data_IF_059006150042
#
_entry.id   IF_059006150042
#
_cell.length_a   1.000
_cell.length_b   1.000
_cell.length_c   1.000
_cell.angle_alpha   90.00
_cell.angle_beta   90.00
_cell.angle_gamma   90.00
#
_symmetry.space_group_name_H-M   'P 1'
#
loop_
_entity.id
_entity.type
_entity.pdbx_description
1 polymer ?
#
# COMPACT_ATOMS: atom_id res chain seq x y z
N UNK A 1 40.96 1.17 -6.11
CA UNK A 1 40.73 -0.07 -5.50
C UNK A 1 39.52 -0.32 -4.73
N UNK A 2 38.41 -0.03 -5.36
CA UNK A 2 36.95 0.01 -4.92
C UNK A 2 36.30 -0.33 -6.02
N UNK A 3 35.74 -2.00 -5.76
CA UNK A 3 34.70 -2.53 -6.64
C UNK A 3 33.50 -1.29 -7.25
N UNK A 4 33.40 -1.43 -8.33
CA UNK A 4 32.31 -1.34 -9.79
C UNK A 4 30.80 -2.42 -9.37
N UNK A 5 30.43 -1.64 -8.60
CA UNK A 5 28.67 -2.22 -9.29
C UNK A 5 28.24 -2.07 -10.21
N UNK A 6 28.37 -2.86 -11.20
CA UNK A 6 27.86 -2.15 -12.87
C UNK A 6 26.49 -2.96 -12.83
N UNK A 7 25.64 -1.77 -12.35
CA UNK A 7 24.41 -1.74 -12.56
C UNK A 7 23.93 -0.86 -14.07
N UNK A 8 24.33 -1.99 -15.23
CA UNK A 8 24.18 -1.54 -16.57
C UNK A 8 23.72 -3.14 -16.99
N UNK A 9 22.78 -3.27 -17.80
CA UNK A 9 22.61 -4.28 -18.68
C UNK A 9 22.72 -6.24 -18.68
N UNK A 10 21.92 -6.48 -18.10
CA UNK A 10 21.79 -7.91 -18.32
C UNK A 10 20.59 -8.82 -18.12
N UNK A 11 19.62 -8.39 -19.19
CA UNK A 11 18.59 -9.04 -19.27
C UNK A 11 19.44 -10.76 -20.44
N UNK A 12 19.67 -11.23 -19.05
CA UNK A 12 19.53 -12.66 -19.70
C UNK A 12 18.44 -13.18 -20.39
N UNK A 13 17.99 -13.47 -21.12
CA UNK A 13 16.94 -14.05 -21.46
C UNK A 13 17.28 -15.77 -21.25
N UNK A 14 17.13 -15.84 -20.22
CA UNK A 14 17.10 -17.27 -20.52
C UNK A 14 16.02 -18.14 -21.11
N UNK A 15 16.75 -18.25 -22.34
CA UNK A 15 15.94 -20.01 -23.02
C UNK A 15 16.14 -20.85 -21.97
N UNK A 16 14.49 -20.93 -21.27
CA UNK A 16 13.75 -21.84 -21.46
C UNK A 16 13.30 -23.05 -22.91
N UNK A 17 14.54 -23.97 -23.27
CA UNK A 17 14.11 -24.47 -24.34
C UNK A 17 13.26 -25.89 -24.12
N UNK A 18 12.09 -26.31 -24.43
CA UNK A 18 11.39 -27.41 -24.37
C UNK A 18 10.99 -28.17 -23.16
N UNK A 19 9.30 -28.06 -22.87
CA UNK A 19 8.92 -28.51 -22.87
C UNK A 19 7.64 -27.94 -22.93
N UNK A 20 6.89 -27.69 -23.87
CA UNK A 20 5.25 -27.43 -24.18
C UNK A 20 4.39 -27.72 -23.59
N UNK A 21 4.19 -27.97 -22.40
CA UNK A 21 2.67 -28.01 -21.47
C UNK A 21 2.53 -27.05 -21.85
N UNK A 22 1.37 -26.91 -22.87
CA UNK A 22 0.44 -25.21 -22.80
C UNK A 22 -0.32 -25.06 -21.34
N UNK A 23 0.79 -23.97 -20.54
CA UNK A 23 0.01 -23.67 -19.19
C UNK A 23 -1.23 -23.04 -19.11
N UNK A 24 -1.99 -23.96 -19.50
CA UNK A 24 -3.68 -23.56 -19.53
C UNK A 24 -4.03 -22.45 -18.18
N UNK A 25 -2.96 -21.81 -16.86
CA UNK A 25 -3.25 -20.97 -16.42
C UNK A 25 -2.36 -19.82 -16.43
N UNK A 26 -2.63 -18.88 -16.43
CA UNK A 26 -2.36 -17.52 -16.17
C UNK A 26 -0.93 -17.30 -14.91
N UNK A 27 -0.41 -16.87 -15.08
CA UNK A 27 0.79 -16.52 -14.11
C UNK A 27 0.26 -15.70 -12.92
N UNK A 28 1.23 -16.48 -11.48
CA UNK A 28 0.61 -15.11 -10.24
C UNK A 28 1.87 -15.15 -9.85
N UNK A 29 1.24 -13.92 -9.16
CA UNK A 29 2.87 -13.51 -8.02
C UNK A 29 2.50 -13.36 -6.65
N UNK A 30 2.08 -14.48 -5.87
CA UNK A 30 1.78 -14.26 -4.58
C UNK A 30 2.96 -13.72 -3.96
N UNK A 31 3.46 -12.57 -3.22
CA UNK A 31 4.46 -12.43 -2.14
C UNK A 31 4.49 -12.75 -0.99
N UNK A 32 3.53 -13.28 -0.52
CA UNK A 32 3.53 -14.18 0.36
C UNK A 32 3.83 -15.47 0.80
N UNK A 33 4.20 -16.19 -0.41
CA UNK A 33 4.90 -17.58 -1.00
C UNK A 33 5.87 -17.18 -1.22
N UNK A 34 6.60 -16.11 -2.17
CA UNK A 34 7.69 -15.73 -2.88
C UNK A 34 8.98 -16.34 -2.06
N UNK A 35 9.68 -16.93 -2.74
CA UNK A 35 11.20 -16.66 -2.27
C UNK A 35 11.95 -15.52 -1.79
N UNK A 36 12.90 -15.73 -1.06
CA UNK A 36 13.47 -14.86 -0.12
C UNK A 36 15.07 -13.96 -1.00
N UNK A 37 14.98 -13.60 -2.21
CA UNK A 37 15.43 -13.10 -3.22
C UNK A 37 15.47 -11.30 -2.51
N UNK A 38 16.57 -10.72 -3.09
CA UNK A 38 16.74 -8.88 -2.80
C UNK A 38 14.96 -8.29 -3.25
N UNK A 39 15.26 -9.05 -4.49
CA UNK A 39 13.71 -8.20 -5.14
C UNK A 39 12.40 -8.15 -4.62
N UNK A 40 12.10 -9.64 -4.16
CA UNK A 40 11.20 -10.23 -3.69
C UNK A 40 10.88 -9.45 -2.01
N UNK A 41 12.44 -9.75 -1.27
CA UNK A 41 12.28 -9.23 -0.02
C UNK A 41 12.19 -7.18 -0.31
N UNK A 42 12.76 -6.63 -1.31
CA UNK A 42 12.38 -5.14 -1.09
C UNK A 42 10.60 -5.25 -1.49
N UNK A 43 9.89 -5.87 -2.22
CA UNK A 43 8.53 -5.83 -2.37
C UNK A 43 8.19 -5.67 -1.55
N UNK A 44 8.62 -6.79 -0.40
CA UNK A 44 7.68 -7.37 1.03
C UNK A 44 7.82 -6.26 1.93
N UNK A 45 9.02 -5.14 2.05
CA UNK A 45 9.33 -4.61 2.83
C UNK A 45 8.46 -3.54 2.37
N UNK A 46 8.18 -2.96 1.28
CA UNK A 46 7.76 -1.58 0.78
C UNK A 46 5.82 -1.89 1.05
N UNK A 47 5.50 -3.54 0.57
CA UNK A 47 4.29 -3.93 1.18
C UNK A 47 3.85 -4.56 2.12
N UNK A 48 4.86 -4.26 3.16
CA UNK A 48 4.48 -5.14 4.16
C UNK A 48 3.20 -4.71 5.07
N UNK A 49 2.68 -3.54 4.67
CA UNK A 49 1.47 -3.46 5.66
C UNK A 49 0.37 -4.02 4.22
N UNK A 50 0.08 -3.85 3.52
CA UNK A 50 -1.05 -4.06 2.46
C UNK A 50 -0.71 -5.66 2.52
N UNK A 51 0.00 -6.56 2.53
CA UNK A 51 0.51 -8.08 3.03
C UNK A 51 0.33 -8.46 4.17
N UNK A 52 -0.12 -7.50 5.07
CA UNK A 52 -0.34 -8.00 5.94
C UNK A 52 -2.25 -7.86 6.27
N UNK A 53 -3.01 -6.88 5.95
CA UNK A 53 -3.91 -7.20 5.43
C UNK A 53 -4.55 -7.99 4.00
N UNK A 54 -4.01 -8.67 3.58
CA UNK A 54 -3.86 -9.66 2.93
C UNK A 54 -3.98 -11.12 3.61
N UNK A 55 -3.19 -11.37 3.98
CA UNK A 55 -2.90 -12.44 5.59
C UNK A 55 -4.24 -12.18 6.32
N UNK A 56 -4.48 -11.09 7.03
CA UNK A 56 -6.05 -11.19 7.32
C UNK A 56 -6.80 -11.48 6.90
N UNK A 57 -7.30 -11.26 6.07
CA UNK A 57 -8.40 -11.69 5.05
C UNK A 57 -8.48 -13.09 4.36
N UNK A 58 -7.10 -13.77 4.21
CA UNK A 58 -7.05 -15.00 4.03
C UNK A 58 -7.49 -15.77 5.41
N UNK A 59 -6.92 -15.73 6.29
CA UNK A 59 -6.70 -16.06 7.58
C UNK A 59 -8.88 -15.78 8.08
N UNK A 60 -9.52 -14.66 8.14
CA UNK A 60 -10.52 -14.63 8.11
C UNK A 60 -11.54 -15.23 7.26
N UNK A 61 -11.04 -15.96 6.42
CA UNK A 61 -11.90 -16.42 5.06
C UNK A 61 -11.52 -18.03 5.52
N UNK A 62 -10.73 -18.03 5.37
CA UNK A 62 -10.42 -20.36 6.23
C UNK A 62 -10.69 -20.12 7.36
N UNK A 63 -11.10 -19.03 8.44
CA UNK A 63 -11.12 -19.45 9.87
C UNK A 63 -13.05 -19.24 10.19
N UNK A 64 -13.40 -18.80 8.41
CA UNK A 64 -15.07 -18.17 8.60
C UNK A 64 -15.32 -17.14 9.70
N UNK A 65 -14.54 -16.26 9.92
CA UNK A 65 -14.50 -15.23 10.92
C UNK A 65 -15.40 -13.91 10.42
N UNK A 66 -15.58 -13.88 9.09
CA UNK A 66 -16.41 -12.82 8.61
C UNK A 66 -17.58 -12.41 9.30
N UNK A 67 -18.13 -13.07 9.34
CA UNK A 67 -19.63 -13.18 10.54
C UNK A 67 -19.40 -11.89 11.54
N UNK A 68 -18.13 -12.14 12.50
CA UNK A 68 -17.47 -11.18 13.08
C UNK A 68 -17.44 -9.77 13.06
N UNK A 69 -17.16 -8.93 11.36
CA UNK A 69 -17.09 -8.20 10.93
C UNK A 69 -18.59 -7.58 11.25
N UNK A 70 -19.72 -8.38 11.24
CA UNK A 70 -21.14 -7.57 10.94
C UNK A 70 -21.56 -6.85 12.44
N UNK A 71 -20.68 -7.83 13.57
CA UNK A 71 -21.11 -7.19 14.95
C UNK A 71 -19.94 -6.28 15.75
N UNK A 72 -19.30 -5.84 14.61
CA UNK A 72 -18.31 -4.13 15.14
C UNK A 72 -18.79 -3.38 14.66
N UNK A 73 -20.10 -3.10 13.64
CA UNK A 73 -20.89 -2.13 13.30
C UNK A 73 -21.04 -1.19 14.14
N UNK A 74 -21.03 0.49 14.40
CA UNK A 74 -21.66 0.84 15.04
C UNK A 74 -23.32 0.80 14.67
N UNK A 75 -24.34 1.29 15.50
CA UNK A 75 -25.55 1.53 15.11
C UNK A 75 -25.69 2.92 14.65
N UNK A 76 -24.98 3.65 14.06
CA UNK A 76 -25.17 4.73 13.14
C UNK A 76 -24.64 3.70 11.68
N UNK A 77 -24.00 3.34 11.69
CA UNK A 77 -23.78 3.02 10.10
C UNK A 77 -25.23 1.76 9.78
N UNK A 78 -25.59 1.01 11.46
CA UNK A 78 -27.20 0.31 11.14
C UNK A 78 -28.34 1.23 10.12
N UNK A 79 -28.63 2.30 10.48
CA UNK A 79 -29.52 3.19 10.18
C UNK A 79 -29.14 3.85 8.58
N UNK A 80 -28.15 4.56 8.49
CA UNK A 80 -27.50 5.36 7.75
C UNK A 80 -27.24 4.61 6.14
N UNK A 81 -26.94 3.15 6.59
CA UNK A 81 -26.98 2.08 5.55
C UNK A 81 -27.72 1.28 4.99
N UNK A 82 -29.19 1.63 5.59
CA UNK A 82 -29.84 1.00 5.10
C UNK A 82 -30.05 -0.97 5.59
N UNK A 83 -29.34 -0.72 6.96
CA UNK A 83 -28.44 -2.83 6.98
C UNK A 83 -29.92 -2.81 7.86
N UNK A 84 -30.60 -1.93 8.51
CA UNK A 84 -31.59 -2.00 9.57
C UNK A 84 -32.67 -2.05 9.04
N UNK A 85 -32.98 -2.01 7.90
CA UNK A 85 -33.98 -2.18 6.86
C UNK A 85 -34.03 -3.31 6.33
N UNK A 86 -32.72 -3.43 5.98
CA UNK A 86 -32.28 -5.39 5.20
C UNK A 86 -32.66 -6.31 6.26
N UNK A 87 -32.56 -6.08 7.33
CA UNK A 87 -32.23 -7.11 8.64
C UNK A 87 -33.95 -7.35 8.81
N UNK A 88 -34.78 -6.98 8.60
CA UNK A 88 -36.45 -6.76 8.55
C UNK A 88 -36.82 -7.79 7.28
N UNK A 89 -36.30 -8.15 6.67
CA UNK A 89 -36.72 -8.96 5.22
C UNK A 89 -35.24 -10.24 5.22
N UNK A 90 -35.01 -11.07 6.47
CA UNK A 90 -34.23 -12.02 6.21
C UNK A 90 -34.23 -13.00 5.46
N UNK A 91 -35.54 -12.99 5.02
CA UNK A 91 -35.83 -14.17 3.70
C UNK A 91 -35.69 -14.40 2.99
N UNK A 92 -35.35 -13.01 2.61
CA UNK A 92 -34.64 -11.94 0.94
C UNK A 92 -33.26 -12.40 0.74
N UNK A 93 -32.88 -13.44 0.40
CA UNK A 93 -31.12 -13.68 0.26
C UNK A 93 -30.23 -12.08 -0.20
N UNK A 94 -30.86 -11.52 -1.18
CA UNK A 94 -30.00 -10.15 -1.42
C UNK A 94 -30.35 -9.59 0.25
N UNK A 95 -31.24 -9.42 0.74
CA UNK A 95 -31.28 -8.82 2.27
C UNK A 95 -30.93 -8.97 3.33
N UNK A 96 -30.30 -10.85 3.44
CA UNK A 96 -29.81 -11.68 4.27
C UNK A 96 -28.29 -11.19 3.91
N UNK A 97 -27.76 -11.28 2.47
CA UNK A 97 -26.33 -10.99 2.28
C UNK A 97 -26.13 -9.49 2.79
N UNK A 98 -26.65 -8.57 2.39
CA UNK A 98 -26.15 -6.64 2.35
C UNK A 98 -25.62 -6.46 3.81
N UNK A 99 -25.83 -7.34 5.00
CA UNK A 99 -25.08 -6.38 6.11
C UNK A 99 -23.82 -7.26 6.13
N UNK A 100 -23.63 -8.21 5.56
CA UNK A 100 -22.28 -9.15 5.26
C UNK A 100 -21.49 -8.31 4.49
N UNK A 101 -22.16 -7.97 3.04
CA UNK A 101 -21.64 -7.67 2.09
C UNK A 101 -20.95 -5.98 3.06
N UNK A 102 -21.81 -5.38 3.74
CA UNK A 102 -21.63 -3.62 3.83
C UNK A 102 -20.19 -3.69 4.84
N UNK A 103 -20.28 -4.82 5.78
CA UNK A 103 -19.63 -5.03 6.95
C UNK A 103 -18.06 -5.24 6.41
N UNK A 104 -18.02 -6.25 5.40
CA UNK A 104 -16.32 -6.73 5.14
C UNK A 104 -15.57 -5.11 3.97
N UNK A 105 -16.91 -4.55 2.93
CA UNK A 105 -16.44 -3.65 1.89
C UNK A 105 -15.89 -2.43 3.13
N UNK A 106 -16.59 -2.63 4.13
CA UNK A 106 -16.04 -0.80 5.10
C UNK A 106 -15.08 -1.46 6.22
N UNK A 107 -14.54 -2.71 6.79
CA UNK A 107 -13.61 -3.05 6.89
C UNK A 107 -12.08 -3.21 6.20
N UNK A 108 -12.75 -3.09 4.90
CA UNK A 108 -11.39 -3.69 3.76
C UNK A 108 -11.22 -2.07 3.39
N UNK A 109 -12.39 -1.25 2.95
CA UNK A 109 -11.68 0.05 2.39
C UNK A 109 -10.89 0.89 3.38
N UNK A 110 -11.61 1.10 4.59
CA UNK A 110 -11.02 1.29 6.02
C UNK A 110 -9.60 1.10 5.75
N UNK A 111 -9.29 -0.19 6.22
CA UNK A 111 -8.22 -0.69 5.91
C UNK A 111 -7.20 -0.34 5.01
N UNK A 112 -7.29 -0.24 3.42
CA UNK A 112 -6.45 0.12 2.55
C UNK A 112 -6.20 1.52 2.62
N UNK A 113 -7.30 2.11 3.09
CA UNK A 113 -6.87 3.87 3.26
C UNK A 113 -5.64 4.60 4.16
N UNK A 114 -6.04 3.27 5.22
CA UNK A 114 -5.00 3.33 6.37
C UNK A 114 -3.58 3.05 6.09
N UNK A 115 -3.14 2.50 5.11
CA UNK A 115 -1.76 1.57 4.30
C UNK A 115 -1.47 2.33 3.40
N UNK A 116 -2.12 3.01 2.99
CA UNK A 116 -1.60 3.72 1.59
C UNK A 116 -0.49 4.47 1.80
N UNK A 117 -0.61 5.38 2.34
CA UNK A 117 -0.07 6.61 3.40
C UNK A 117 1.89 5.57 3.30
N UNK A 118 1.64 4.84 4.04
CA UNK A 118 2.71 3.91 4.58
C UNK A 118 3.46 3.19 3.28
N UNK A 119 2.74 2.75 2.38
CA UNK A 119 3.28 2.74 1.02
C UNK A 119 4.59 3.43 0.87
N UNK A 120 3.87 5.02 0.33
CA UNK A 120 4.07 5.88 -0.25
C UNK A 120 5.48 6.46 0.94
N UNK A 121 5.44 6.71 2.12
CA UNK A 121 6.62 6.98 2.77
C UNK A 121 7.48 6.00 2.63
N UNK A 122 7.23 4.56 2.70
CA UNK A 122 8.21 3.57 1.97
C UNK A 122 8.85 3.89 0.69
N UNK A 123 8.20 4.18 -0.18
CA UNK A 123 8.98 4.40 -1.69
C UNK A 123 10.01 5.80 -0.99
N UNK A 124 9.20 6.90 -0.33
CA UNK A 124 10.19 8.01 -0.45
C UNK A 124 11.19 7.66 0.08
N UNK A 125 11.20 7.11 1.22
CA UNK A 125 12.19 6.75 2.32
C UNK A 125 13.37 5.89 1.38
N UNK A 126 13.03 4.83 0.22
CA UNK A 126 13.64 3.97 -0.20
C UNK A 126 14.84 5.25 -1.77
N UNK A 127 13.65 6.18 -2.09
CA UNK A 127 14.52 7.09 -2.97
C UNK A 127 15.62 8.05 -1.79
N UNK A 128 15.23 8.73 -0.84
CA UNK A 128 16.02 9.03 -0.50
C UNK A 128 17.31 8.82 0.33
N UNK A 129 17.19 7.67 0.16
CA UNK A 129 18.47 6.37 0.80
C UNK A 129 19.26 5.67 -0.35
N UNK A 130 18.70 5.68 -1.66
CA UNK A 130 19.76 5.27 -2.69
C UNK A 130 20.39 6.32 -3.58
N UNK A 131 19.02 7.41 -3.68
CA UNK A 131 19.78 8.07 -4.91
C UNK A 131 20.53 9.74 -4.29
N UNK A 132 19.65 10.24 -2.60
CA UNK A 132 20.40 11.21 -2.18
C UNK A 132 21.55 10.77 -1.12
N UNK A 133 22.55 11.61 -0.93
CA UNK A 133 23.55 11.66 0.03
C UNK A 133 23.08 12.25 1.63
N UNK A 134 22.16 11.59 1.70
CA UNK A 134 21.62 11.51 2.93
C UNK A 134 22.01 10.43 3.65
N UNK A 135 22.77 10.76 4.71
CA UNK A 135 22.85 9.72 5.90
C UNK A 135 21.78 8.78 6.93
N UNK A 136 21.12 10.35 6.98
CA UNK A 136 19.69 10.04 8.16
C UNK A 136 18.67 10.14 7.28
N UNK A 137 17.79 9.05 6.62
CA UNK A 137 16.47 8.74 6.65
C UNK A 137 15.67 8.21 7.61
N UNK A 138 14.56 8.93 8.02
CA UNK A 138 13.47 8.27 9.04
C UNK A 138 12.23 8.81 8.20
N UNK A 139 10.86 8.12 8.83
CA UNK A 139 9.59 7.78 8.24
C UNK A 139 8.84 8.22 9.26
N UNK A 140 7.78 8.80 9.42
CA UNK A 140 6.93 9.01 10.48
C UNK A 140 7.46 9.64 11.78
N UNK A 141 7.00 8.99 12.89
CA UNK A 141 7.23 9.05 14.12
C UNK A 141 8.85 9.58 15.06
N UNK A 142 9.50 8.55 13.85
CA UNK A 142 10.98 8.99 14.12
C UNK A 142 11.62 9.96 13.74
N UNK A 143 10.97 10.66 12.52
CA UNK A 143 11.23 12.45 11.98
C UNK A 143 11.33 13.22 12.75
N UNK A 144 10.15 13.01 14.33
CA UNK A 144 9.74 14.25 14.75
C UNK A 144 11.18 14.37 15.77
N UNK A 145 11.45 13.08 16.39
CA UNK A 145 12.63 13.05 17.51
C UNK A 145 13.45 14.25 16.83
N UNK A 146 14.17 13.52 15.74
CA UNK A 146 15.27 14.68 14.99
C UNK A 146 15.17 15.85 15.02
N UNK A 147 13.91 16.31 14.48
CA UNK A 147 13.32 17.25 14.09
C UNK A 147 13.26 18.53 15.60
N UNK A 148 12.77 18.09 16.21
CA UNK A 148 12.41 18.52 18.06
C UNK A 148 14.48 18.72 18.45
N UNK A 149 15.04 17.61 18.73
CA UNK A 149 16.42 17.85 18.69
C UNK A 149 17.40 18.89 17.47
N UNK A 150 16.55 18.96 16.55
CA UNK A 150 17.58 20.13 15.95
C UNK A 150 16.68 21.71 15.77
N UNK A 151 15.60 21.73 15.59
CA UNK A 151 15.30 22.96 16.61
C UNK A 151 15.16 23.46 17.74
N UNK A 152 15.31 22.71 18.77
CA UNK A 152 15.66 22.75 20.00
C UNK A 152 14.37 23.63 20.68
N UNK A 153 12.68 22.52 20.33
CA UNK A 153 12.30 23.39 20.90
C UNK A 153 10.82 22.11 20.47
N UNK A 154 9.89 22.43 21.21
CA UNK A 154 8.77 20.69 21.66
C UNK A 154 7.77 21.58 19.95
N UNK A 155 7.63 21.26 19.52
CA UNK A 155 7.08 21.05 18.31
C UNK A 155 5.68 19.89 18.64
N UNK A 156 4.44 20.76 18.78
CA UNK A 156 3.24 19.52 18.69
C UNK A 156 2.85 18.76 17.19
N UNK A 157 2.12 17.70 17.66
CA UNK A 157 1.91 17.01 16.79
C UNK A 157 2.39 16.86 15.08
N UNK A 158 3.40 16.37 14.51
CA UNK A 158 3.38 16.21 13.11
C UNK A 158 3.33 15.52 12.09
N UNK A 159 2.48 15.91 10.79
CA UNK A 159 2.17 14.90 10.17
C UNK A 159 3.04 15.09 8.77
N UNK A 160 4.35 14.36 9.29
CA UNK A 160 5.66 13.95 8.27
C UNK A 160 5.61 13.24 8.28
N UNK A 161 5.74 12.13 6.56
CA UNK A 161 5.90 11.06 5.95
C UNK A 161 7.34 10.72 5.77
N UNK A 162 8.23 12.08 5.73
CA UNK A 162 9.60 11.75 5.39
C UNK A 162 10.55 12.54 5.89
N UNK A 163 11.54 12.06 6.68
CA UNK A 163 13.13 13.12 6.80
C UNK A 163 13.74 12.27 6.49
N UNK A 164 15.21 13.66 5.72
CA UNK A 164 16.25 13.47 5.28
C UNK A 164 17.15 14.32 5.44
N UNK A 165 18.43 14.54 6.02
CA UNK A 165 19.34 15.20 6.17
C UNK A 165 20.35 15.12 5.38
N UNK A 166 21.50 15.84 5.38
CA UNK A 166 22.51 16.21 4.34
C UNK A 166 23.85 15.45 5.88
N UNK A 167 24.52 15.12 5.41
CA UNK A 167 26.05 14.26 6.67
C UNK A 167 26.50 14.93 7.17
N UNK A 168 26.42 16.60 6.99
CA UNK A 168 26.72 17.99 8.08
C UNK A 168 25.48 18.31 8.38
N UNK A 169 24.32 17.52 7.85
CA UNK A 169 23.31 18.11 9.10
C UNK A 169 22.71 19.86 8.68
N UNK A 170 23.59 20.33 7.94
CA UNK A 170 22.78 21.58 7.11
C UNK A 170 21.87 22.21 6.25
N UNK A 171 22.06 20.79 5.77
CA UNK A 171 20.39 20.71 4.70
C UNK A 171 19.46 19.81 5.61
N UNK A 172 17.70 20.27 5.45
CA UNK A 172 17.00 19.20 6.08
C UNK A 172 16.07 18.85 4.66
N UNK A 173 15.39 17.97 4.44
CA UNK A 173 14.07 17.83 3.92
C UNK A 173 13.26 17.26 4.45
N UNK A 174 11.96 17.63 4.78
CA UNK A 174 10.79 17.84 5.10
C UNK A 174 9.30 16.88 4.49
N UNK A 175 9.70 16.22 3.84
CA UNK A 175 8.11 15.86 2.98
C UNK A 175 7.52 15.42 3.69
N UNK A 176 5.48 15.67 3.67
CA UNK A 176 4.75 15.36 3.86
C UNK A 176 3.94 14.97 2.42
N UNK A 177 3.50 13.88 1.95
CA UNK A 177 2.86 13.07 0.85
C UNK A 177 1.30 13.10 0.87
N UNK A 178 0.03 13.33 0.05
CA UNK A 178 -0.98 13.18 -0.09
C UNK A 178 -1.42 12.55 -1.12
N UNK A 179 -2.15 11.38 -1.07
CA UNK A 179 -2.80 11.01 -2.37
C UNK A 179 -3.81 11.85 -2.37
N UNK A 180 -4.19 11.62 -3.47
CA UNK A 180 -6.15 12.33 -4.39
C UNK A 180 -6.90 12.67 -3.23
N UNK A 181 -7.60 11.59 -2.24
CA UNK A 181 -8.64 11.50 -1.43
C UNK A 181 -8.37 12.89 -0.65
N UNK A 182 -7.56 12.61 0.34
CA UNK A 182 -6.67 13.43 1.15
C UNK A 182 -6.59 15.11 0.76
N UNK A 183 -6.77 15.46 -0.43
CA UNK A 183 -6.90 16.66 -0.69
C UNK A 183 -8.81 17.19 -1.05
N UNK A 184 -9.77 16.37 -0.69
CA UNK A 184 -11.11 16.83 -1.29
C UNK A 184 -11.21 17.87 0.20
N UNK A 185 -11.32 17.37 1.32
CA UNK A 185 -11.51 18.45 2.44
C UNK A 185 -11.14 19.75 2.72
N UNK A 186 -11.76 20.44 2.67
CA UNK A 186 -11.23 22.51 3.23
C UNK A 186 -10.38 21.76 4.84
N UNK A 187 -10.66 21.25 5.37
CA UNK A 187 -9.33 20.86 6.94
C UNK A 187 -8.54 20.05 6.69
N UNK A 188 -7.98 19.44 5.52
CA UNK A 188 -7.33 18.26 5.44
C UNK A 188 -6.20 19.07 4.58
N UNK A 189 -6.35 20.21 4.23
CA UNK A 189 -5.21 21.01 3.10
C UNK A 189 -4.51 22.31 3.75
N UNK A 190 -5.19 22.69 5.02
CA UNK A 190 -4.41 23.63 6.05
C UNK A 190 -3.81 22.66 6.99
N UNK A 191 -3.92 21.43 6.76
CA UNK A 191 -3.18 20.92 7.83
C UNK A 191 -1.79 20.44 7.49
N UNK A 192 -1.32 20.71 6.23
CA UNK A 192 -0.64 20.50 5.30
C UNK A 192 0.60 21.26 5.48
N UNK A 193 0.52 22.68 5.95
CA UNK A 193 1.43 23.75 6.49
C UNK A 193 1.58 24.22 7.81
N UNK A 194 0.41 23.14 8.74
CA UNK A 194 0.84 23.49 10.23
C UNK A 194 2.01 23.23 10.81
N UNK A 195 2.68 22.09 10.68
CA UNK A 195 3.88 21.90 11.02
C UNK A 195 5.02 23.26 10.96
N UNK A 196 4.89 23.83 9.06
CA UNK A 196 5.33 24.97 8.77
C UNK A 196 5.29 26.11 9.42
N UNK A 197 3.88 26.61 9.67
CA UNK A 197 3.37 27.20 10.47
C UNK A 197 3.58 27.31 11.77
N UNK A 198 3.75 26.59 12.23
CA UNK A 198 4.37 26.41 13.84
C UNK A 198 5.92 26.61 14.13
N UNK A 199 6.84 26.68 12.84
CA UNK A 199 8.26 26.65 12.49
C UNK A 199 8.36 28.19 12.40
N UNK A 200 7.66 28.86 11.90
CA UNK A 200 7.96 30.24 11.33
C UNK A 200 7.41 30.95 12.52
N UNK A 201 6.39 30.57 13.47
CA UNK A 201 6.34 31.02 14.90
C UNK A 201 6.81 31.58 15.86
N UNK A 202 7.83 30.32 16.09
CA UNK A 202 8.95 29.96 16.77
C UNK A 202 10.25 31.52 16.64
N UNK A 203 9.97 31.81 15.27
CA UNK A 203 11.19 32.93 14.94
C UNK A 203 12.51 32.49 15.36
N UNK A 204 12.95 31.74 15.43
CA UNK A 204 14.40 31.00 15.60
C UNK A 204 14.62 30.81 13.67
N UNK A 205 15.78 31.30 13.67
CA UNK A 205 16.70 30.72 12.23
C UNK A 205 17.73 29.86 12.83
N UNK A 206 17.54 28.74 12.44
CA UNK A 206 18.34 27.64 12.67
C UNK A 206 19.39 27.60 12.01
N UNK A 207 20.50 27.40 12.29
CA UNK A 207 21.91 27.20 11.30
C UNK A 207 21.56 26.42 10.54
N UNK A 208 20.57 25.96 9.69
CA UNK A 208 20.32 25.00 9.03
C UNK A 208 19.29 25.16 7.88
N UNK A 209 19.30 24.96 6.85
CA UNK A 209 18.35 25.15 5.39
C UNK A 209 17.71 23.67 5.44
N UNK A 210 16.28 24.37 5.76
CA UNK A 210 14.76 23.51 5.95
C UNK A 210 14.10 23.56 4.65
N UNK A 211 13.57 22.44 3.61
CA UNK A 211 13.05 22.47 2.44
C UNK A 211 12.05 21.70 3.75
N UNK A 212 10.65 22.27 3.59
CA UNK A 212 9.58 21.57 3.52
C UNK A 212 8.64 21.38 2.34
N UNK A 213 8.76 19.96 1.76
CA UNK A 213 8.45 19.55 0.77
C UNK A 213 6.63 18.82 0.42
N UNK A 214 5.94 19.55 -0.08
CA UNK A 214 4.28 19.17 0.04
C UNK A 214 4.27 17.96 -1.07
N UNK A 215 4.17 16.81 -1.29
CA UNK A 215 4.12 16.04 -2.21
C UNK A 215 2.67 15.63 -2.36
N UNK A 216 1.84 15.82 -3.81
CA UNK A 216 0.61 15.36 -4.28
C UNK A 216 0.98 14.24 -4.84
N UNK A 217 1.07 13.04 -4.80
CA UNK A 217 1.12 11.78 -5.53
C UNK A 217 0.45 12.13 -6.82
N UNK A 218 -0.65 12.11 -6.87
CA UNK A 218 -1.16 11.73 -8.26
C UNK A 218 -1.37 13.72 -8.98
N UNK A 219 -1.30 13.83 -10.15
CA UNK A 219 -1.09 14.76 -11.05
C UNK A 219 -3.02 14.90 -11.37
N UNK A 220 -3.73 16.02 -11.22
CA UNK A 220 -5.19 16.35 -11.37
C UNK A 220 -5.27 17.95 -11.35
N UNK A 221 -6.40 18.07 -12.02
CA UNK A 221 -7.08 19.32 -12.53
C UNK A 221 -6.80 20.79 -11.76
N UNK A 222 -6.05 21.61 -12.96
CA UNK A 222 -5.64 23.02 -12.33
C UNK A 222 -6.63 23.64 -11.02
N UNK A 223 -7.67 23.16 -10.90
CA UNK A 223 -8.90 23.66 -9.76
C UNK A 223 -8.19 23.15 -8.00
N UNK A 224 -8.43 22.00 -8.41
CA UNK A 224 -7.32 21.02 -7.32
C UNK A 224 -6.14 21.66 -6.68
N UNK A 225 -5.45 22.03 -7.55
CA UNK A 225 -4.34 22.30 -7.33
C UNK A 225 -4.60 24.32 -7.26
N UNK A 226 -5.13 24.99 -7.57
CA UNK A 226 -5.20 26.21 -7.06
C UNK A 226 -6.27 26.36 -5.48
N UNK A 227 -6.92 25.40 -5.17
CA UNK A 227 -7.59 25.06 -4.00
C UNK A 227 -6.82 24.72 -3.13
N UNK A 228 -5.54 23.79 -3.29
CA UNK A 228 -4.45 23.72 -1.88
C UNK A 228 -3.88 25.40 -1.76
N UNK A 229 -3.29 26.12 -2.63
CA UNK A 229 -2.31 27.13 -2.83
C UNK A 229 -3.44 27.97 -2.62
N UNK A 230 -4.30 28.43 -2.91
CA UNK A 230 -5.22 29.27 -1.90
C UNK A 230 -5.41 28.87 0.04
N UNK A 231 -5.49 27.57 0.05
CA UNK A 231 -5.43 27.36 1.58
C UNK A 231 -4.27 27.26 2.27
N UNK A 232 -2.83 27.10 1.31
CA UNK A 232 -1.61 27.53 2.10
C UNK A 232 -1.75 29.39 2.20
N UNK A 233 -1.61 29.87 0.87
CA UNK A 233 -1.67 31.25 1.46
C UNK A 233 -2.50 31.54 2.75
N UNK A 234 -3.71 31.67 3.02
CA UNK A 234 -4.49 31.43 4.30
C UNK A 234 -4.16 31.01 4.90
N UNK A 235 -3.40 29.72 5.63
CA UNK A 235 -2.70 29.05 6.52
C UNK A 235 -1.52 30.16 6.95
N UNK A 236 -0.90 30.80 5.90
CA UNK A 236 0.27 31.33 6.50
C UNK A 236 0.39 32.74 6.14
N UNK A 237 -0.64 33.41 5.90
CA UNK A 237 -1.08 34.58 5.12
C UNK A 237 -0.01 35.52 6.37
N UNK A 238 0.19 35.78 7.73
CA UNK A 238 0.93 36.31 8.65
C UNK A 238 2.58 36.21 8.03
N UNK A 239 2.69 35.26 7.49
CA UNK A 239 4.19 34.79 6.80
C UNK A 239 4.66 35.24 5.87
N UNK A 240 3.50 35.77 4.67
CA UNK A 240 3.45 35.82 3.31
C UNK A 240 3.21 37.17 2.74
N UNK A 241 4.66 37.58 2.65
CA UNK A 241 4.89 39.17 2.08
C UNK A 241 4.12 39.56 0.74
N UNK A 242 3.65 38.80 -0.07
CA UNK A 242 3.35 39.15 -1.25
C UNK A 242 2.50 37.52 -1.34
N UNK A 243 1.14 38.24 -1.55
CA UNK A 243 0.06 36.45 -2.06
C UNK A 243 -0.07 36.18 -3.77
N UNK A 244 0.70 37.03 -4.07
CA UNK A 244 0.77 36.73 -5.81
C UNK A 244 2.05 36.42 -6.33
N UNK A 245 3.37 37.03 -5.46
CA UNK A 245 4.38 35.70 -5.68
C UNK A 245 3.80 34.23 -5.11
N UNK A 246 3.87 34.12 -4.16
CA UNK A 246 3.59 33.16 -3.28
C UNK A 246 2.76 31.94 -4.36
N UNK A 247 1.88 32.34 -4.88
CA UNK A 247 1.27 31.60 -5.66
C UNK A 247 1.98 31.35 -6.98
N UNK A 248 2.62 32.15 -7.37
CA UNK A 248 4.05 31.91 -8.56
C UNK A 248 4.91 30.62 -8.66
N UNK A 249 5.09 31.03 -7.34
CA UNK A 249 6.67 30.56 -7.00
C UNK A 249 6.82 29.46 -6.02
N UNK A 250 5.42 28.66 -5.24
CA UNK A 250 5.72 27.74 -4.52
C UNK A 250 5.60 26.61 -4.86
N UNK A 251 5.84 26.20 -6.42
CA UNK A 251 6.12 24.99 -7.24
C UNK A 251 7.74 25.10 -7.55
N UNK A 252 8.25 25.95 -7.34
CA UNK A 252 9.51 26.23 -7.80
C UNK A 252 10.76 26.27 -6.29
N UNK A 253 10.08 27.25 -5.36
CA UNK A 253 10.44 27.24 -3.91
C UNK A 253 10.05 28.07 -3.38
N UNK A 254 9.27 28.62 -2.35
CA UNK A 254 8.98 30.16 -1.43
C UNK A 254 9.73 30.06 -0.66
N UNK A 255 10.64 31.14 -0.43
CA UNK A 255 11.44 31.41 0.39
C UNK A 255 10.90 31.91 1.79
N UNK A 256 10.62 31.81 2.90
CA UNK A 256 10.41 32.42 3.78
C UNK A 256 11.71 33.62 4.48
N UNK A 257 12.19 32.48 4.29
CA UNK A 257 13.48 33.56 5.02
C UNK A 257 15.05 32.34 4.54
N UNK A 258 16.56 32.86 4.86
CA UNK A 258 17.54 32.44 4.66
C UNK A 258 17.63 30.43 4.97
N UNK A 259 16.63 30.23 5.95
CA UNK A 259 16.99 28.98 6.10
C UNK A 259 15.43 28.15 5.95
N UNK A 260 14.46 28.78 5.83
CA UNK A 260 13.24 28.01 5.94
C UNK A 260 12.48 28.33 4.23
N UNK A 261 12.03 26.96 3.84
CA UNK A 261 11.72 26.61 2.06
C UNK A 261 10.24 26.20 2.45
N UNK A 262 9.39 26.52 1.60
CA UNK A 262 8.09 25.79 1.40
C UNK A 262 8.29 24.86 -0.06
N UNK A 263 8.26 24.42 -0.74
CA UNK A 263 8.23 23.65 -2.16
C UNK A 263 6.56 22.54 -2.26
N UNK A 264 5.89 22.92 -3.24
CA UNK A 264 4.84 21.93 -3.27
C UNK A 264 5.03 21.09 -4.81
N UNK A 265 4.77 20.29 -4.45
CA UNK A 265 5.10 19.30 -5.88
C UNK A 265 3.91 18.34 -6.52
N UNK A 266 3.13 19.04 -7.10
CA UNK A 266 2.34 17.44 -7.86
C UNK A 266 2.84 16.69 -8.64
N UNK A 267 2.29 15.77 -8.78
CA UNK A 267 2.70 14.42 -9.46
C UNK A 267 4.21 14.44 -8.57
N UNK A 268 4.43 12.48 -9.34
CA UNK A 268 5.83 11.89 -9.14
C UNK A 268 6.94 12.54 -9.27
N UNK A 269 6.66 12.99 -10.53
CA UNK A 269 7.89 13.55 -11.53
C UNK A 269 8.24 15.05 -10.38
N UNK A 270 7.24 15.41 -10.38
CA UNK A 270 7.38 16.68 -9.33
C UNK A 270 8.35 17.07 -8.12
N UNK A 271 8.09 15.63 -7.30
CA UNK A 271 8.22 15.47 -6.14
C UNK A 271 9.87 14.58 -6.57
N UNK A 272 10.12 13.73 -7.98
CA UNK A 272 10.95 12.84 -7.35
C UNK A 272 12.40 14.09 -8.10
N UNK A 273 11.78 15.61 -8.62
CA UNK A 273 12.71 16.92 -9.35
C UNK A 273 12.75 17.90 -8.10
N UNK A 274 12.13 17.71 -7.20
CA UNK A 274 12.27 18.57 -5.78
C UNK A 274 13.26 18.18 -5.36
N UNK A 275 13.49 16.77 -4.93
CA UNK A 275 14.31 15.91 -4.21
C UNK A 275 15.56 15.92 -5.15
N UNK A 276 15.77 15.83 -5.88
CA UNK A 276 17.02 15.75 -6.89
C UNK A 276 17.83 17.62 -6.92
N UNK A 277 16.49 18.33 -7.29
CA UNK A 277 17.32 19.94 -7.12
C UNK A 277 17.89 19.94 -5.51
N UNK A 278 17.18 19.97 -4.54
CA UNK A 278 17.36 20.17 -3.20
C UNK A 278 18.57 18.98 -2.86
N UNK A 279 18.93 18.29 -3.30
CA UNK A 279 19.77 17.44 -2.65
C UNK A 279 21.13 17.56 -3.65
N UNK A 280 20.88 18.52 -4.36
CA UNK A 280 22.04 18.58 -5.61
C UNK A 280 23.08 17.29 -6.15
N UNK A 281 22.24 16.21 -5.94
CA UNK A 281 22.85 15.18 -6.24
C UNK A 281 22.85 15.33 -8.15
N UNK A 282 24.29 14.30 -8.57
CA UNK A 282 24.52 14.59 -9.65
C UNK A 282 23.96 13.35 -10.42
N UNK A 283 23.24 12.21 -9.52
CA UNK A 283 22.26 11.16 -9.76
C UNK A 283 20.70 11.58 -11.08
N UNK A 284 20.73 11.60 -11.83
CA UNK A 284 19.62 11.86 -12.97
C UNK A 284 18.65 10.41 -12.42
N UNK A 285 19.09 9.25 -12.09
CA UNK A 285 17.98 8.42 -11.80
C UNK A 285 17.60 8.39 -10.54
N UNK A 286 17.63 9.63 -9.81
CA UNK A 286 16.19 9.64 -9.21
C UNK A 286 14.99 10.04 -9.85
N UNK A 287 15.15 11.44 -10.82
CA UNK A 287 14.07 11.14 -11.46
C UNK A 287 12.77 10.41 -12.04
N UNK A 288 13.81 9.24 -12.60
CA UNK A 288 13.03 7.96 -12.36
C UNK A 288 12.89 7.13 -11.13
N UNK A 289 13.07 7.34 -9.96
CA UNK A 289 13.37 6.46 -9.01
C UNK A 289 12.07 6.20 -8.47
N UNK A 290 10.82 7.21 -8.49
CA UNK A 290 9.53 6.48 -7.76
C UNK A 290 9.00 5.89 -9.04
N UNK A 291 8.98 6.13 -10.13
CA UNK A 291 8.42 5.18 -11.21
C UNK A 291 9.02 4.00 -11.46
N UNK A 292 10.54 3.74 -11.35
CA UNK A 292 10.89 2.61 -11.19
C UNK A 292 10.72 1.51 -10.16
N UNK A 293 10.72 2.25 -8.79
CA UNK A 293 10.21 1.14 -7.85
C UNK A 293 8.81 1.12 -7.81
N UNK A 294 7.81 1.80 -8.36
CA UNK A 294 6.36 1.44 -8.57
C UNK A 294 6.34 0.37 -9.70
N UNK A 295 7.11 0.43 -10.65
CA UNK A 295 6.96 -0.44 -11.70
C UNK A 295 8.03 -1.99 -11.33
N UNK A 296 8.24 -1.93 -10.47
CA UNK A 296 8.54 -3.53 -9.58
C UNK A 296 8.03 -3.57 -8.51
N UNK A 297 6.64 -2.81 -8.10
CA UNK A 297 5.60 -2.94 -6.77
C UNK A 297 4.36 -3.55 -7.36
N UNK A 298 3.46 -3.14 -8.35
CA UNK A 298 2.79 -3.30 -9.27
C UNK A 298 2.07 -4.69 -9.15
N UNK A 299 3.06 -5.46 -9.67
CA UNK A 299 2.99 -6.68 -10.24
C UNK A 299 2.78 -7.77 -8.86
N UNK A 300 1.64 -8.17 -7.98
CA UNK A 300 1.55 -8.86 -6.86
C UNK A 300 0.21 -9.03 -7.11
N UNK A 301 -0.14 -10.32 -6.42
CA UNK A 301 -1.91 -10.95 -6.59
C UNK A 301 -2.24 -10.93 -4.92
N UNK A 302 -1.92 -11.02 -3.90
CA UNK A 302 -1.92 -11.51 -2.19
C UNK A 302 -3.34 -11.25 -2.05
N UNK A 303 -3.49 -9.56 -2.55
CA UNK A 303 -4.76 -8.82 -1.43
C UNK A 303 -5.86 -8.70 -2.56
N UNK A 304 -5.60 -8.35 -4.04
CA UNK A 304 -6.82 -8.82 -4.65
C UNK A 304 -7.24 -10.28 -5.01
N UNK A 305 -6.68 -11.25 -5.02
CA UNK A 305 -7.29 -12.16 -4.94
C UNK A 305 -7.86 -12.51 -4.04
N UNK A 306 -7.48 -12.09 -2.41
CA UNK A 306 -7.84 -12.38 -0.75
C UNK A 306 -9.41 -11.79 -1.24
N UNK A 307 -9.36 -10.83 -1.46
CA UNK A 307 -10.54 -9.79 -1.44
C UNK A 307 -11.75 -10.20 -2.55
N UNK A 308 -10.96 -10.53 -3.72
CA UNK A 308 -12.28 -10.85 -4.42
C UNK A 308 -12.76 -12.45 -4.21
N UNK A 309 -12.24 -13.29 -3.68
CA UNK A 309 -12.70 -14.37 -2.95
C UNK A 309 -13.40 -14.85 -1.79
N UNK A 310 -12.93 -13.50 -1.06
CA UNK A 310 -13.54 -12.94 0.09
C UNK A 310 -15.15 -12.44 -0.14
N UNK A 311 -15.21 -11.41 -1.00
CA UNK A 311 -16.41 -11.11 -1.33
C UNK A 311 -17.48 -12.58 -2.08
N UNK A 312 -16.75 -12.75 -3.14
CA UNK A 312 -17.74 -13.80 -3.83
C UNK A 312 -17.89 -15.36 -2.31
N UNK A 313 -17.43 -15.74 -1.78
CA UNK A 313 -17.52 -16.85 -0.51
C UNK A 313 -18.92 -15.95 0.34
N UNK A 314 -18.35 -14.61 0.38
CA UNK A 314 -19.86 -14.05 1.34
C UNK A 314 -21.16 -13.82 0.55
N UNK A 315 -20.84 -13.50 -0.74
CA UNK A 315 -22.32 -14.00 -1.58
C UNK A 315 -22.97 -15.54 -1.64
N UNK A 316 -22.06 -16.27 -1.80
CA UNK A 316 -22.37 -18.15 -1.80
C UNK A 316 -22.78 -18.44 -0.31
N UNK A 317 -22.19 -17.80 0.61
CA UNK A 317 -22.89 -18.33 1.62
C UNK A 317 -23.71 -18.09 2.51
N UNK A 318 -24.51 -16.46 1.97
CA UNK A 318 -25.94 -16.12 2.40
C UNK A 318 -26.61 -16.05 0.94
N UNK A 319 -26.67 -16.15 -0.28
CA UNK A 319 -27.75 -16.74 -1.23
C UNK A 319 -27.62 -17.47 -1.75
N UNK A 320 -26.34 -18.66 -1.11
CA UNK A 320 -26.83 -19.98 -1.70
C UNK A 320 -26.27 -20.85 -0.97
N UNK A 321 -26.41 -20.54 0.44
CA UNK A 321 -26.11 -21.26 1.40
C UNK A 321 -24.70 -22.57 1.48
N UNK A 322 -23.75 -22.09 0.26
CA UNK A 322 -22.43 -22.86 0.00
C UNK A 322 -21.47 -22.03 0.45
N UNK A 323 -20.22 -22.97 0.66
CA UNK A 323 -19.36 -22.64 0.81
C UNK A 323 -17.89 -23.41 -0.26
N UNK A 324 -17.54 -22.54 -0.95
CA UNK A 324 -16.04 -23.07 -1.69
C UNK A 324 -15.07 -22.98 -0.80
N UNK A 325 -14.62 -22.44 0.41
CA UNK A 325 -13.73 -22.84 1.52
C UNK A 325 -14.00 -24.14 1.95
N UNK A 326 -15.38 -24.67 2.42
CA UNK A 326 -15.61 -26.02 2.90
C UNK A 326 -15.41 -27.36 2.01
N UNK A 327 -15.97 -26.73 0.77
CA UNK A 327 -15.67 -28.00 -0.66
C UNK A 327 -14.36 -28.34 -0.64
N UNK A 328 -13.36 -27.27 -0.79
CA UNK A 328 -11.79 -27.33 -1.14
C UNK A 328 -11.47 -27.85 0.18
N UNK A 329 -11.52 -27.59 1.42
CA UNK A 329 -10.91 -28.68 2.90
C UNK A 329 -11.51 -29.92 2.85
N UNK A 330 -12.42 -30.36 2.82
CA UNK A 330 -13.13 -31.39 2.16
C UNK A 330 -12.53 -32.28 1.16
N UNK A 331 -11.78 -31.24 -0.20
CA UNK A 331 -11.60 -31.80 -1.30
C UNK A 331 -9.84 -32.21 -0.91
N UNK A 332 -9.50 -31.30 0.20
CA UNK A 332 -8.10 -31.64 0.32
C UNK A 332 -7.88 -32.97 1.60
N UNK A 333 -8.70 -32.92 2.83
CA UNK A 333 -8.51 -33.56 2.99
C UNK A 333 -8.71 -35.53 1.97
N UNK A 334 -9.69 -35.50 1.36
CA UNK A 334 -10.13 -36.46 0.60
C UNK A 334 -8.55 -36.89 -0.61
N UNK A 335 -8.28 -35.77 -0.67
CA UNK A 335 -7.07 -36.46 -1.66
C UNK A 335 -5.28 -36.37 -1.01
N UNK A 336 -6.03 -35.83 0.45
CA UNK A 336 -4.10 -36.19 1.07
C UNK A 336 -3.41 -35.24 0.64
N UNK A 337 -3.86 -33.74 0.36
CA UNK A 337 -3.03 -32.63 -0.50
C UNK A 337 -1.97 -31.88 0.56
N UNK A 338 -0.90 -32.00 0.48
CA UNK A 338 0.00 -31.58 0.77
C UNK A 338 1.07 -30.29 -0.23
N UNK A 339 0.42 -29.29 -0.16
CA UNK A 339 1.42 -28.18 -0.30
C UNK A 339 3.23 -28.56 -0.76
N UNK A 340 4.22 -28.41 -1.58
CA UNK A 340 5.22 -28.65 -1.73
C UNK A 340 5.81 -27.12 -1.69
N UNK A 341 6.16 -26.81 -0.08
CA UNK A 341 6.62 -25.52 -0.13
C UNK A 341 8.05 -25.18 0.06
N UNK A 342 8.80 -25.58 -0.78
CA UNK A 342 10.52 -25.71 -0.81
C UNK A 342 11.03 -24.45 -1.30
N UNK A 343 9.64 -23.95 -2.95
CA UNK A 343 9.77 -22.92 -3.43
C UNK A 343 8.41 -22.63 -4.06
N UNK A 344 8.79 -21.17 -4.68
CA UNK A 344 7.55 -20.84 -5.30
C UNK A 344 7.25 -21.54 -6.66
N UNK A 345 7.71 -22.18 -7.43
CA UNK A 345 7.59 -22.70 -8.17
C UNK A 345 7.22 -24.37 -8.14
N UNK A 346 7.87 -24.76 -7.16
CA UNK A 346 7.28 -26.42 -6.69
C UNK A 346 5.68 -26.04 -5.61
N UNK A 347 5.36 -24.95 -5.35
CA UNK A 347 4.12 -24.21 -4.73
C UNK A 347 2.82 -24.43 -6.21
N UNK A 348 3.54 -23.77 -6.89
CA UNK A 348 3.00 -23.32 -8.05
C UNK A 348 2.31 -24.78 -8.84
N UNK A 349 3.51 -25.51 -8.89
CA UNK A 349 3.23 -26.94 -9.87
C UNK A 349 1.86 -27.59 -8.62
N UNK A 350 2.01 -27.81 -7.54
CA UNK A 350 1.21 -28.83 -6.88
C UNK A 350 0.36 -28.45 -6.71
N UNK A 351 0.12 -26.69 -6.79
CA UNK A 351 -1.53 -25.92 -6.61
C UNK A 351 -2.12 -26.04 -8.07
N UNK A 352 -1.03 -26.77 -9.00
CA UNK A 352 -2.02 -26.60 -10.24
C UNK A 352 -2.28 -28.15 -10.46
N UNK A 353 -1.33 -29.39 -10.17
CA UNK A 353 -1.37 -30.49 -10.51
C UNK A 353 -2.88 -31.00 -10.01
N UNK A 354 -3.06 -30.54 -8.30
CA UNK A 354 -4.00 -30.79 -7.53
C UNK A 354 -5.55 -29.64 -7.85
N UNK A 355 -5.35 -28.92 -8.12
CA UNK A 355 -6.16 -28.37 -8.83
C UNK A 355 -7.15 -29.03 -10.26
N UNK A 356 -6.02 -29.44 -11.12
CA UNK A 356 -6.60 -30.17 -12.15
C UNK A 356 -7.24 -31.93 -11.68
N UNK A 357 -6.69 -32.04 -10.55
CA UNK A 357 -7.12 -33.53 -9.87
C UNK A 357 -8.77 -33.20 -9.43
N UNK A 358 -9.00 -32.20 -8.47
CA UNK A 358 -10.10 -32.05 -8.34
C UNK A 358 -11.47 -30.95 -9.06
N UNK A 359 -10.64 -30.48 -10.22
CA UNK A 359 -11.82 -29.46 -11.17
C UNK A 359 -12.69 -30.93 -11.04
N UNK A 360 -12.23 -31.57 -12.21
CA UNK A 360 -13.04 -32.81 -12.61
C UNK A 360 -14.48 -33.33 -11.85
N UNK A 361 -14.33 -33.29 -9.92
CA UNK A 361 -14.71 -33.71 -8.67
C UNK A 361 -15.63 -32.53 -8.32
N UNK A 362 -15.41 -31.11 -9.02
CA UNK A 362 -16.33 -30.15 -8.05
C UNK A 362 -17.78 -30.52 -9.19
N UNK A 363 -18.49 -31.19 -8.21
CA UNK A 363 -19.94 -31.16 -8.50
C UNK A 363 -20.77 -30.35 -7.80
N UNK A 364 -20.56 -29.44 -7.00
CA UNK A 364 -21.15 -28.45 -5.90
C UNK A 364 -21.19 -27.56 -7.16
N UNK A 365 -22.48 -26.91 -7.38
CA UNK A 365 -23.16 -26.03 -8.44
C UNK A 365 -22.65 -24.90 -7.37
N UNK A 366 -21.36 -24.43 -7.33
CA UNK A 366 -21.12 -23.44 -6.68
C UNK A 366 -19.84 -22.46 -6.98
N UNK A 367 -19.33 -22.91 -8.07
CA UNK A 367 -18.56 -21.93 -9.08
C UNK A 367 -18.82 -20.88 -9.34
N UNK A 368 -18.53 -19.85 -9.26
CA UNK A 368 -19.53 -18.04 -9.60
C UNK A 368 -19.08 -17.96 -11.51
N UNK A 369 -18.44 -18.70 -12.21
CA UNK A 369 -17.71 -18.55 -13.45
C UNK A 369 -18.85 -19.65 -14.55
N UNK A 370 -18.95 -19.46 -15.27
CA UNK A 370 -19.37 -20.00 -16.48
C UNK A 370 -18.43 -21.12 -17.52
N UNK A 371 -17.37 -20.86 -17.85
CA UNK A 371 -16.65 -20.91 -18.66
C UNK A 371 -15.55 -21.92 -17.53
N UNK A 372 -15.24 -23.58 -18.19
CA UNK A 372 -14.29 -24.38 -17.53
C UNK A 372 -12.67 -23.61 -17.02
N UNK A 373 -12.73 -22.47 -17.91
CA UNK A 373 -10.93 -22.32 -17.61
C UNK A 373 -11.03 -20.85 -16.56
N UNK A 374 -11.80 -20.37 -16.41
CA UNK A 374 -12.28 -19.60 -15.52
C UNK A 374 -12.18 -19.82 -14.23
N UNK A 375 -13.37 -22.01 -13.73
CA UNK A 375 -13.78 -22.54 -12.68
C UNK A 375 -12.10 -23.28 -12.07
N UNK A 376 -11.59 -23.47 -13.22
CA UNK A 376 -10.06 -23.64 -13.09
C UNK A 376 -9.05 -22.39 -12.13
N UNK A 377 -9.12 -21.69 -12.80
CA UNK A 377 -8.68 -20.32 -12.65
C UNK A 377 -8.69 -19.92 -10.87
N UNK A 378 -10.12 -19.97 -10.75
CA UNK A 378 -10.65 -19.78 -9.25
C UNK A 378 -10.48 -20.76 -8.29
N UNK A 379 -10.74 -21.90 -8.79
CA UNK A 379 -10.14 -23.16 -7.88
C UNK A 379 -8.57 -22.96 -7.34
N UNK A 380 -7.71 -22.83 -8.37
CA UNK A 380 -6.48 -22.94 -8.36
C UNK A 380 -6.21 -21.85 -7.44
N UNK A 381 -6.96 -20.20 -7.83
CA UNK A 381 -6.59 -19.09 -6.63
C UNK A 381 -7.15 -19.57 -5.29
N UNK A 382 -8.22 -20.45 -5.11
CA UNK A 382 -8.38 -20.65 -3.84
C UNK A 382 -7.36 -21.91 -2.89
N UNK A 383 -6.84 -22.67 -4.05
CA UNK A 383 -5.68 -23.28 -3.51
C UNK A 383 -3.98 -22.75 -3.33
N UNK A 384 -4.58 -21.76 -3.39
CA UNK A 384 -2.99 -20.67 -3.37
C UNK A 384 -3.37 -20.12 -1.93
N UNK A 385 -4.29 -19.51 -1.85
CA UNK A 385 -4.88 -18.79 -0.38
C UNK A 385 -4.54 -20.04 0.72
N UNK A 386 -5.50 -20.83 0.21
CA UNK A 386 -5.15 -22.26 1.52
C UNK A 386 -3.43 -22.61 1.78
N UNK A 387 -2.98 -22.23 0.44
CA UNK A 387 -1.54 -22.60 1.16
C UNK A 387 -0.77 -21.52 1.60
N UNK A 388 -0.69 -20.13 1.48
CA UNK A 388 -0.85 -19.35 2.43
C UNK A 388 -1.16 -19.27 3.56
N UNK A 389 -2.19 -19.29 4.23
CA UNK A 389 -2.52 -20.18 5.65
C UNK A 389 -2.27 -21.06 5.86
N UNK A 390 -2.16 -21.86 5.29
CA UNK A 390 -1.03 -22.99 6.10
C UNK A 390 0.23 -22.57 6.08
N UNK A 391 0.76 -22.19 5.54
CA UNK A 391 2.58 -21.71 5.76
C UNK A 391 2.74 -20.52 6.45
N UNK A 392 1.67 -19.65 6.97
CA UNK A 392 1.63 -18.03 7.66
C UNK A 392 1.55 -18.76 9.09
N UNK A 393 0.63 -19.49 9.37
CA UNK A 393 0.21 -20.68 10.59
C UNK A 393 1.12 -21.24 11.15
N UNK A 394 1.84 -22.18 10.25
CA UNK A 394 2.93 -23.33 10.65
C UNK A 394 4.24 -22.23 11.18
N UNK A 395 4.60 -21.25 10.61
CA UNK A 395 5.65 -20.10 10.83
C UNK A 395 5.40 -19.56 12.28
N UNK A 396 3.97 -19.51 12.56
CA UNK A 396 4.10 -18.80 13.75
C UNK A 396 4.02 -19.99 15.06
N UNK A 397 3.73 -21.44 14.91
CA UNK A 397 3.89 -22.63 15.68
C UNK A 397 5.55 -22.30 15.75
N UNK A 398 6.16 -22.28 15.13
CA UNK A 398 7.80 -22.33 14.99
C UNK A 398 8.25 -21.05 15.89
N UNK A 399 7.66 -20.26 16.13
CA UNK A 399 8.00 -18.89 16.75
C UNK A 399 7.28 -18.88 18.14
N UNK A 400 6.22 -19.53 18.29
CA UNK A 400 6.01 -19.65 19.22
C UNK A 400 6.46 -20.77 20.62
N UNK A 401 7.06 -21.50 20.34
CA UNK A 401 8.14 -22.83 20.79
C UNK A 401 9.79 -22.72 20.74
N UNK A 402 9.72 -21.44 20.89
CA UNK A 402 11.18 -20.90 20.98
C UNK A 402 11.05 -19.95 21.82
#
# INVERSE_FOLDING_TARGET
MYKNLRFVQGIKLHNFANTHTINMYQERTFLLLSDHNEEENFKKEVLQSPLGLAKNIIDDLFASKFSDLQAKLDTIKDFTAGISSAKKFKEYGLAKHYPHLFAFHQFFHSSIRARQGKVLEKIIGFVLKNYVKCPIVTEGHESLSILQAIIDEKLEKLDIDALAASPDRKKIILIQLRSRDDTGGTTAKGSLVELLRSMLRLNKKPNIKILYLVGIWDERDSNQKNSTITKFCSSLKDFISDETLFKKQIEQIYHFNDTLMLQLAYGTNAISRAIFEWSESQDEAILRGIQNIVGTIENWDDLWIAVSIANLELELQHIQNVSNINILKEKIQKFNFQPNISSYENIYHSATQFTNQILPTWNENSLPFGSIAEKAHYIRDLVFLYTIHQYVNDKLQLIRNF
#
